data_IF_167564422988
#
_entry.id   IF_167564422988
#
_cell.length_a   1.000
_cell.length_b   1.000
_cell.length_c   1.000
_cell.angle_alpha   90.00
_cell.angle_beta   90.00
_cell.angle_gamma   90.00
#
_symmetry.space_group_name_H-M   'P 1'
#
loop_
_entity.id
_entity.type
_entity.pdbx_description
1 polymer ?
#
# COMPACT_ATOMS: atom_id res chain seq x y z
N UNK A 1 25.63 9.74 12.07
CA UNK A 1 25.79 11.22 12.87
C UNK A 1 24.41 10.96 14.30
N UNK A 2 22.71 10.44 13.16
CA UNK A 2 21.89 10.33 14.27
C UNK A 2 22.12 9.34 15.36
N UNK A 3 22.74 8.51 15.03
CA UNK A 3 22.98 7.26 15.88
C UNK A 3 24.23 8.33 17.17
N UNK A 4 24.99 8.55 16.55
CA UNK A 4 26.04 9.00 17.63
C UNK A 4 25.16 10.43 18.67
N UNK A 5 24.20 11.41 17.67
CA UNK A 5 23.27 12.38 18.53
C UNK A 5 22.29 11.41 19.64
N UNK A 6 21.61 10.18 19.47
CA UNK A 6 20.82 9.47 20.13
C UNK A 6 21.97 9.07 21.20
N UNK A 7 23.15 8.95 21.03
CA UNK A 7 23.86 8.00 22.33
C UNK A 7 24.18 9.12 23.18
N UNK A 8 24.90 10.68 22.65
CA UNK A 8 24.92 11.99 23.34
C UNK A 8 24.03 12.24 24.28
N UNK A 9 22.85 12.17 24.00
CA UNK A 9 21.44 12.76 24.50
C UNK A 9 20.87 11.82 25.12
N UNK A 10 20.86 10.55 25.16
CA UNK A 10 20.49 9.37 25.90
C UNK A 10 19.23 9.45 25.22
N UNK A 11 18.83 9.15 23.93
CA UNK A 11 17.35 9.07 23.26
C UNK A 11 17.33 8.11 21.81
N UNK A 12 16.18 7.59 22.11
CA UNK A 12 16.23 6.88 21.01
C UNK A 12 16.60 7.00 19.41
N UNK A 13 16.88 6.19 18.39
CA UNK A 13 17.54 6.94 17.17
C UNK A 13 15.98 7.23 16.58
N UNK A 14 14.58 6.21 16.87
CA UNK A 14 13.62 6.30 16.19
C UNK A 14 12.74 7.44 16.74
N UNK A 15 13.40 8.33 17.80
CA UNK A 15 12.72 9.21 18.36
C UNK A 15 13.26 11.11 17.55
N UNK A 16 14.95 10.78 17.56
CA UNK A 16 15.53 11.78 16.81
C UNK A 16 15.32 12.01 15.19
N UNK A 17 15.18 10.70 14.83
CA UNK A 17 14.51 10.41 13.07
C UNK A 17 13.14 11.71 12.99
N UNK A 18 12.21 10.88 13.85
CA UNK A 18 10.73 11.95 14.14
C UNK A 18 11.36 13.14 14.51
N UNK A 19 12.23 13.66 15.33
CA UNK A 19 12.31 15.00 15.58
C UNK A 19 12.44 15.97 14.16
N UNK A 20 13.93 15.39 13.38
CA UNK A 20 14.24 16.12 12.29
C UNK A 20 13.43 15.78 11.43
N UNK A 21 12.67 14.95 10.67
CA UNK A 21 11.47 15.46 10.12
C UNK A 21 10.63 16.08 10.53
N UNK A 22 10.23 16.47 11.64
CA UNK A 22 9.32 17.06 11.82
C UNK A 22 9.84 18.76 11.53
N UNK A 23 11.00 19.29 12.21
CA UNK A 23 11.56 20.29 11.66
C UNK A 23 11.77 20.34 10.15
N UNK A 24 11.48 19.47 9.45
CA UNK A 24 11.66 19.83 7.82
C UNK A 24 10.17 20.36 7.20
N UNK A 25 9.03 19.99 8.26
CA UNK A 25 7.87 20.06 7.87
C UNK A 25 7.19 21.57 7.15
N UNK A 26 7.92 22.72 8.14
CA UNK A 26 7.74 23.97 7.73
C UNK A 26 8.25 24.24 6.02
N UNK A 27 9.55 24.19 6.10
CA UNK A 27 10.16 24.19 4.62
C UNK A 27 9.42 22.94 3.46
N UNK A 28 9.19 22.42 4.04
CA UNK A 28 8.29 21.65 2.56
C UNK A 28 6.79 22.58 2.64
N UNK A 29 6.39 22.66 3.07
CA UNK A 29 4.92 23.73 2.84
C UNK A 29 5.59 24.85 2.20
N UNK A 30 6.37 25.55 2.01
CA UNK A 30 6.96 26.44 1.79
C UNK A 30 6.88 25.87 0.02
N UNK A 31 7.61 24.56 0.31
CA UNK A 31 7.99 24.34 -0.67
C UNK A 31 7.05 23.93 -2.07
N UNK A 32 5.90 23.66 -1.27
CA UNK A 32 4.38 23.00 -1.66
C UNK A 32 3.53 24.80 -2.42
N UNK A 33 3.90 25.60 -1.91
CA UNK A 33 3.41 27.22 -1.91
C UNK A 33 4.02 27.44 -3.21
N UNK A 34 5.26 27.40 -3.50
CA UNK A 34 6.02 27.55 -4.15
C UNK A 34 5.50 27.16 -5.72
N UNK A 35 5.24 25.72 -5.83
CA UNK A 35 4.65 25.03 -6.33
C UNK A 35 3.62 24.86 -7.04
N UNK A 36 3.01 25.68 -6.26
CA UNK A 36 1.83 25.70 -6.48
C UNK A 36 0.78 24.41 -6.32
N UNK A 37 1.21 23.73 -5.29
CA UNK A 37 0.30 22.55 -4.85
C UNK A 37 -0.45 23.07 -3.74
N UNK A 38 -1.78 22.42 -3.79
CA UNK A 38 -3.09 22.61 -3.00
C UNK A 38 -1.85 21.93 -1.30
N UNK A 39 -2.76 23.14 -0.42
CA UNK A 39 -2.28 23.12 1.05
C UNK A 39 -2.47 21.83 1.75
N UNK A 40 -4.16 21.17 1.24
CA UNK A 40 -4.73 20.32 1.62
C UNK A 40 -3.63 18.90 1.19
N UNK A 41 -3.10 18.58 0.09
CA UNK A 41 -2.29 17.77 -0.01
C UNK A 41 -1.39 17.51 1.08
N UNK A 42 -0.65 18.87 0.92
CA UNK A 42 0.16 19.26 1.94
C UNK A 42 -0.10 18.38 3.60
N UNK A 43 -1.22 18.84 4.06
CA UNK A 43 -1.57 18.32 4.88
C UNK A 43 -1.75 16.64 5.31
N UNK A 44 -2.15 16.60 4.23
CA UNK A 44 -2.55 14.65 3.81
C UNK A 44 -1.93 13.83 3.60
N UNK A 45 -0.27 14.32 3.40
CA UNK A 45 1.03 13.75 3.12
C UNK A 45 1.31 13.47 4.44
N UNK A 46 1.78 15.20 5.10
CA UNK A 46 2.48 15.23 6.56
C UNK A 46 1.79 14.17 7.48
N UNK A 47 0.67 13.83 7.62
CA UNK A 47 -0.35 13.02 8.18
C UNK A 47 0.33 11.58 8.51
N UNK A 48 1.11 10.94 7.46
CA UNK A 48 1.89 10.06 7.23
C UNK A 48 2.39 9.60 8.70
N UNK A 49 3.01 11.20 9.15
CA UNK A 49 4.46 10.61 10.30
C UNK A 49 3.55 11.05 11.45
N UNK A 50 2.74 11.37 11.81
CA UNK A 50 1.87 10.51 12.71
C UNK A 50 1.10 9.39 12.73
N UNK A 51 1.27 8.35 11.54
CA UNK A 51 0.60 7.27 11.48
C UNK A 51 2.08 6.66 11.81
N UNK A 52 3.31 6.34 11.18
CA UNK A 52 4.35 6.04 11.59
C UNK A 52 5.10 6.59 13.07
N UNK A 53 4.65 7.26 13.79
CA UNK A 53 4.72 7.43 15.40
C UNK A 53 3.99 6.39 16.02
N UNK A 54 2.78 6.49 15.80
CA UNK A 54 2.03 5.26 16.31
C UNK A 54 2.24 3.83 15.83
N UNK A 55 2.55 3.85 14.60
CA UNK A 55 3.34 2.57 14.09
C UNK A 55 4.76 1.78 15.05
N UNK A 56 5.42 3.25 15.33
CA UNK A 56 6.44 2.74 16.13
C UNK A 56 6.33 2.47 17.30
N UNK A 57 5.35 3.53 18.33
CA UNK A 57 5.03 3.16 19.58
C UNK A 57 4.34 1.58 19.69
N UNK A 58 3.59 1.22 19.31
CA UNK A 58 3.17 0.14 19.09
C UNK A 58 3.82 -1.36 18.93
N UNK A 59 5.04 -0.87 17.75
CA UNK A 59 6.12 -1.96 17.95
C UNK A 59 7.21 -2.56 18.73
N UNK A 60 7.81 -0.90 19.25
CA UNK A 60 8.85 -0.72 19.78
C UNK A 60 8.79 -0.09 21.50
N UNK A 61 7.63 0.17 21.88
CA UNK A 61 7.55 1.41 23.00
C UNK A 61 8.06 2.66 22.83
N UNK A 62 8.54 3.13 21.91
CA UNK A 62 9.09 4.39 21.47
C UNK A 62 8.21 5.54 20.78
N UNK A 63 8.27 6.82 20.63
CA UNK A 63 7.58 8.06 19.94
C UNK A 63 8.69 8.04 19.44
N UNK A 64 8.25 7.19 17.83
CA UNK A 64 9.62 8.03 16.83
C UNK A 64 9.37 7.59 15.72
N UNK A 65 9.85 6.96 14.50
CA UNK A 65 9.88 6.32 13.56
C UNK A 65 11.20 5.44 13.21
N UNK A 66 11.09 4.36 13.01
CA UNK A 66 11.78 2.90 12.60
C UNK A 66 11.99 3.17 10.85
N UNK A 67 11.18 3.86 9.95
CA UNK A 67 10.89 3.68 8.68
C UNK A 67 11.17 5.60 8.05
N UNK A 68 12.27 5.81 8.82
CA UNK A 68 12.52 7.02 8.49
C UNK A 68 13.17 7.80 6.96
N UNK A 69 13.65 6.54 6.20
CA UNK A 69 13.60 6.51 4.42
C UNK A 69 12.21 7.04 4.02
N UNK A 70 11.09 5.97 4.60
CA UNK A 70 9.83 6.46 3.99
C UNK A 70 9.73 7.91 3.31
N UNK A 71 9.93 8.19 4.43
CA UNK A 71 9.63 10.06 3.82
C UNK A 71 10.40 10.79 3.29
N UNK A 72 11.61 10.31 2.57
CA UNK A 72 12.18 11.02 1.44
C UNK A 72 11.46 11.20 0.39
N UNK A 73 10.49 10.92 -0.16
CA UNK A 73 9.53 10.92 -1.52
C UNK A 73 8.29 12.46 -1.06
N UNK A 74 8.36 11.94 0.14
CA UNK A 74 7.33 13.48 0.49
C UNK A 74 7.90 14.73 0.42
N UNK A 75 9.39 14.86 0.91
CA UNK A 75 9.91 15.72 0.98
C UNK A 75 11.06 16.10 -0.24
N UNK A 76 11.14 15.35 -1.07
CA UNK A 76 11.62 15.46 -2.59
C UNK A 76 10.52 16.01 -3.49
N UNK A 77 8.97 16.00 -2.79
CA UNK A 77 7.86 16.17 -3.90
C UNK A 77 7.69 14.92 -4.85
N UNK A 78 7.81 14.04 -4.62
CA UNK A 78 7.93 12.90 -4.99
C UNK A 78 6.24 11.68 -5.23
N UNK A 79 6.40 12.02 -3.71
CA UNK A 79 5.18 11.09 -2.96
C UNK A 79 4.33 12.02 -2.40
N UNK A 80 2.50 11.91 -2.73
CA UNK A 80 1.58 12.64 -1.94
C UNK A 80 0.65 11.95 -1.79
N UNK A 81 -0.05 11.95 -0.58
CA UNK A 81 -1.34 11.71 0.07
C UNK A 81 -2.48 12.68 -0.79
N UNK A 82 -2.98 11.80 -0.86
CA UNK A 82 -4.17 11.68 -1.75
C UNK A 82 -5.34 11.43 -1.17
N UNK A 83 -6.10 12.02 -0.75
CA UNK A 83 -7.37 10.99 0.26
C UNK A 83 -6.98 10.01 0.83
N UNK A 84 -7.51 8.69 1.06
CA UNK A 84 -7.07 7.94 1.86
C UNK A 84 -5.55 7.11 1.47
N UNK A 85 -5.15 7.05 0.00
CA UNK A 85 -4.02 6.55 0.03
C UNK A 85 -2.99 7.53 -0.51
N UNK A 86 -2.12 6.95 -0.61
CA UNK A 86 -0.99 8.11 -1.06
C UNK A 86 0.06 7.27 -2.46
N UNK A 87 0.37 8.02 -3.35
CA UNK A 87 0.80 7.57 -4.56
C UNK A 87 1.82 8.55 -5.14
N UNK A 88 3.20 8.09 -5.62
CA UNK A 88 4.10 8.38 -5.95
C UNK A 88 4.32 7.74 -7.58
N UNK A 89 5.17 8.74 -8.67
CA UNK A 89 5.50 7.91 -10.04
C UNK A 89 5.97 6.80 -9.37
N UNK A 90 6.53 6.02 -10.12
CA UNK A 90 7.00 4.63 -10.36
C UNK A 90 7.00 4.14 -11.50
N UNK A 91 8.07 3.20 -11.74
CA UNK A 91 8.59 2.60 -13.06
C UNK A 91 7.06 1.31 -13.15
N UNK A 92 6.71 0.71 -14.14
CA UNK A 92 5.67 -0.12 -14.47
C UNK A 92 6.78 -1.30 -14.55
N UNK A 93 6.34 -2.21 -13.19
CA UNK A 93 7.47 -3.11 -13.13
C UNK A 93 7.26 -4.73 -14.15
N UNK A 94 6.21 -4.84 -14.78
CA UNK A 94 5.96 -5.54 -15.90
C UNK A 94 6.73 -5.23 -17.46
N UNK A 95 7.31 -5.81 -18.21
CA UNK A 95 7.84 -5.76 -19.37
C UNK A 95 6.73 -5.79 -20.02
N UNK A 96 5.59 -5.97 -20.24
CA UNK A 96 4.35 -5.80 -21.38
C UNK A 96 2.82 -6.11 -20.96
N UNK A 97 2.49 -4.66 -20.83
CA UNK A 97 0.72 -5.21 -20.56
C UNK A 97 0.12 -4.63 -22.11
N UNK A 98 -0.84 -5.70 -22.41
CA UNK A 98 -1.67 -5.32 -23.29
C UNK A 98 -3.52 -5.75 -23.22
N UNK A 99 -3.99 -4.76 -22.38
CA UNK A 99 -5.49 -4.92 -22.03
C UNK A 99 -6.77 -3.55 -22.02
N UNK A 100 -7.65 -3.84 -23.14
CA UNK A 100 -8.56 -3.10 -23.44
C UNK A 100 -8.16 -1.87 -23.80
N UNK A 101 -7.20 -2.02 -25.50
CA UNK A 101 -6.70 -1.29 -25.40
C UNK A 101 -5.89 -0.77 -25.24
N UNK A 102 -4.66 -0.92 -23.72
CA UNK A 102 -4.16 -0.29 -23.13
C UNK A 102 -2.86 -0.70 -22.94
N UNK A 103 -2.09 -0.15 -23.71
CA UNK A 103 -0.43 -0.41 -24.45
C UNK A 103 0.39 -0.14 -23.40
N UNK A 104 1.09 -0.61 -22.74
CA UNK A 104 2.04 -0.46 -21.41
C UNK A 104 2.98 -1.46 -21.57
N UNK A 105 4.91 -0.15 -21.47
CA UNK A 105 5.63 -1.38 -22.17
C UNK A 105 6.46 -1.18 -20.26
N UNK A 106 7.38 -1.55 -20.80
CA UNK A 106 8.49 -1.90 -19.60
C UNK A 106 9.23 -0.69 -18.83
N UNK A 107 9.38 0.58 -19.85
CA UNK A 107 9.77 2.10 -20.01
C UNK A 107 8.76 2.88 -19.63
N UNK A 108 8.08 2.59 -19.54
CA UNK A 108 6.63 3.32 -18.97
C UNK A 108 6.21 3.50 -17.55
N UNK A 109 5.69 4.74 -17.02
CA UNK A 109 5.23 4.63 -15.67
C UNK A 109 3.93 4.18 -14.97
N UNK A 110 3.79 3.85 -13.88
CA UNK A 110 2.61 3.98 -13.48
C UNK A 110 2.39 5.06 -11.76
N UNK A 111 1.31 5.11 -11.24
CA UNK A 111 1.94 5.41 -9.94
C UNK A 111 1.62 4.20 -8.80
N UNK A 112 2.79 4.07 -8.45
CA UNK A 112 2.73 3.43 -7.71
C UNK A 112 1.79 3.90 -6.44
N UNK A 113 1.45 3.29 -5.64
CA UNK A 113 -0.25 3.59 -4.84
C UNK A 113 0.29 2.72 -2.86
N UNK A 114 0.14 3.66 -2.43
CA UNK A 114 0.72 2.97 -0.97
C UNK A 114 -0.65 3.22 0.28
N UNK A 115 -0.51 2.24 1.16
CA UNK A 115 -1.81 2.28 1.78
C UNK A 115 -1.27 2.61 3.80
N UNK A 116 -1.10 3.56 3.64
CA UNK A 116 -1.42 4.00 5.27
C UNK A 116 -2.21 3.28 6.49
N UNK A 117 -1.50 2.64 7.19
CA UNK A 117 -2.54 2.22 8.61
C UNK A 117 -3.11 3.82 9.29
N UNK A 118 -3.85 3.34 9.86
CA UNK A 118 -4.27 4.15 11.19
C UNK A 118 -4.97 5.77 10.57
N UNK A 119 -5.39 5.40 9.49
CA UNK A 119 -6.11 6.33 8.63
C UNK A 119 -8.07 5.88 8.38
N UNK A 120 -7.91 5.25 9.03
CA UNK A 120 -9.48 4.88 8.94
C UNK A 120 -9.75 3.53 7.67
N UNK A 121 -11.27 3.32 7.56
CA UNK A 121 -11.32 1.97 6.81
C UNK A 121 -11.31 1.96 5.63
N UNK A 122 -11.08 1.21 4.96
CA UNK A 122 -10.63 1.46 3.52
C UNK A 122 -11.69 1.21 2.43
N UNK A 123 -13.21 1.62 3.17
CA UNK A 123 -14.45 1.56 2.35
C UNK A 123 -13.97 1.67 0.95
N UNK A 124 -15.13 1.31 -0.13
CA UNK A 124 -14.90 1.42 -1.73
C UNK A 124 -15.02 3.08 -1.79
N UNK A 125 -16.17 3.77 -1.19
CA UNK A 125 -15.77 4.98 -1.96
C UNK A 125 -14.71 5.97 -1.26
N UNK A 126 -14.10 5.75 0.00
CA UNK A 126 -12.97 6.34 0.29
C UNK A 126 -11.37 6.27 -0.43
N UNK A 127 -11.93 4.64 -1.28
CA UNK A 127 -11.03 4.61 -2.05
C UNK A 127 -11.02 5.31 -3.89
N UNK A 128 -12.45 5.33 -4.24
CA UNK A 128 -12.41 6.02 -5.21
C UNK A 128 -12.40 7.75 -5.18
N UNK A 129 -12.55 8.19 -3.95
CA UNK A 129 -11.92 9.53 -3.61
C UNK A 129 -10.63 9.92 -3.90
N UNK A 130 -9.83 8.56 -3.30
CA UNK A 130 -7.94 8.52 -3.45
C UNK A 130 -8.33 8.21 -4.54
N UNK A 131 -8.97 7.78 -5.68
CA UNK A 131 -8.49 7.77 -7.18
C UNK A 131 -8.46 8.40 -7.74
N UNK A 132 -9.87 9.07 -7.50
CA UNK A 132 -10.23 10.67 -8.42
C UNK A 132 -9.31 11.69 -7.77
N UNK A 133 -9.12 11.71 -6.91
CA UNK A 133 -7.51 12.63 -6.67
C UNK A 133 -6.19 12.24 -7.44
N UNK A 134 -6.06 11.14 -7.57
CA UNK A 134 -4.89 10.66 -8.56
C UNK A 134 -5.23 10.71 -9.63
N UNK A 135 -5.86 10.59 -10.39
CA UNK A 135 -6.44 11.10 -11.87
C UNK A 135 -6.24 12.49 -11.66
N UNK A 136 -7.08 13.60 -11.28
CA UNK A 136 -6.44 14.81 -11.32
C UNK A 136 -5.30 15.71 -11.13
N UNK A 137 -4.97 14.78 -10.00
CA UNK A 137 -3.55 15.51 -9.70
C UNK A 137 -2.10 15.03 -10.68
N UNK A 138 -2.30 13.84 -11.36
CA UNK A 138 -1.51 13.19 -12.39
C UNK A 138 -1.79 12.74 -13.74
N UNK A 139 -3.11 13.21 -14.10
CA UNK A 139 -3.62 13.43 -15.35
C UNK A 139 -2.69 13.23 -16.49
N UNK A 140 -2.30 14.72 -16.41
CA UNK A 140 -1.19 15.38 -17.38
C UNK A 140 -0.06 14.93 -17.65
N UNK A 141 0.60 13.80 -16.32
CA UNK A 141 1.81 13.00 -16.92
C UNK A 141 0.91 11.58 -17.48
N UNK A 142 0.15 11.13 -17.91
CA UNK A 142 -0.14 10.06 -18.84
C UNK A 142 -1.16 11.03 -19.58
N UNK A 143 -2.00 9.67 -20.71
CA UNK A 143 -2.24 10.43 -21.92
C UNK A 143 -3.90 11.29 -21.53
N UNK A 144 -4.61 11.90 -20.48
CA UNK A 144 -4.82 12.37 -19.80
C UNK A 144 -6.45 11.72 -19.70
N UNK A 145 -6.52 10.56 -20.19
CA UNK A 145 -7.92 9.80 -20.51
C UNK A 145 -7.72 8.71 -19.23
N UNK A 146 -6.51 8.21 -18.88
CA UNK A 146 -6.31 6.76 -17.95
C UNK A 146 -5.30 6.84 -17.09
N UNK A 147 -5.08 6.58 -15.79
CA UNK A 147 -3.86 6.48 -15.14
C UNK A 147 -4.17 5.20 -14.96
N UNK A 148 -2.35 4.52 -14.73
CA UNK A 148 -2.34 3.31 -14.37
C UNK A 148 -1.68 3.44 -12.95
N UNK A 149 -2.32 2.55 -11.85
CA UNK A 149 -2.51 2.52 -10.58
C UNK A 149 -1.61 1.32 -9.77
N UNK A 150 -0.26 1.05 -9.96
CA UNK A 150 0.24 -0.06 -9.04
C UNK A 150 0.53 -0.25 -7.82
N UNK A 151 0.28 -1.24 -7.64
CA UNK A 151 0.27 -1.82 -5.43
C UNK A 151 1.12 -2.95 -5.85
N UNK A 152 2.18 -2.94 -4.86
CA UNK A 152 2.66 -4.76 -4.06
C UNK A 152 2.68 -4.04 -2.44
N UNK A 153 1.75 -5.16 -2.37
CA UNK A 153 1.10 -5.62 -1.25
C UNK A 153 0.76 -6.62 -0.73
N UNK A 154 1.11 -7.05 0.49
CA UNK A 154 0.75 -8.47 1.06
C UNK A 154 -0.80 -8.62 0.77
N UNK A 155 -1.65 -7.31 1.34
CA UNK A 155 -2.85 -7.18 1.39
C UNK A 155 -3.63 -7.35 -0.20
N UNK A 156 -2.95 -7.28 -1.61
CA UNK A 156 -3.62 -7.85 -3.00
C UNK A 156 -2.72 -9.56 -2.91
N UNK A 157 -2.67 -10.05 -2.18
CA UNK A 157 -2.12 -11.55 -2.21
C UNK A 157 -3.68 -12.21 -2.18
N UNK A 158 -3.86 -12.90 -3.76
CA UNK A 158 -5.53 -13.17 -3.78
C UNK A 158 -5.70 -14.58 -2.72
N UNK A 159 -5.10 -15.23 -1.90
CA UNK A 159 -5.40 -16.64 -1.20
C UNK A 159 -5.80 -15.62 0.00
N UNK A 160 -5.97 -14.29 0.34
CA UNK A 160 -6.03 -13.28 1.36
C UNK A 160 -7.68 -13.42 1.08
N UNK A 161 -8.88 -13.33 0.13
CA UNK A 161 -9.81 -13.78 -0.37
C UNK A 161 -10.27 -15.21 0.44
N UNK A 162 -9.73 -16.01 0.75
CA UNK A 162 -10.04 -17.34 1.12
C UNK A 162 -9.58 -17.04 2.92
N UNK A 163 -8.81 -16.14 3.48
CA UNK A 163 -8.62 -16.20 4.47
C UNK A 163 -9.69 -14.93 5.56
N UNK A 164 -9.61 -13.75 4.45
CA UNK A 164 -10.49 -13.05 4.94
C UNK A 164 -12.21 -12.77 5.09
N UNK A 165 -12.89 -12.27 5.71
CA UNK A 165 -14.49 -12.44 5.98
C UNK A 165 -15.09 -11.79 4.22
N UNK A 166 -16.13 -12.71 3.83
CA UNK A 166 -16.38 -12.16 2.00
C UNK A 166 -16.77 -10.74 2.11
N UNK A 167 -17.29 -10.19 3.41
CA UNK A 167 -17.75 -8.58 3.05
C UNK A 167 -17.12 -7.85 3.78
N UNK A 168 -15.63 -7.92 3.40
CA UNK A 168 -14.54 -7.15 4.68
C UNK A 168 -14.54 -6.02 3.67
N UNK A 169 -13.73 -4.97 3.78
CA UNK A 169 -13.08 -3.59 2.85
C UNK A 169 -12.43 -4.24 2.85
N UNK A 170 -11.36 -5.09 3.19
CA UNK A 170 -9.84 -4.98 2.60
C UNK A 170 -10.42 -6.33 1.50
N UNK A 171 -11.43 -7.55 1.78
CA UNK A 171 -11.78 -8.53 0.01
C UNK A 171 -12.12 -8.23 -0.40
N UNK A 172 -13.22 -6.76 -0.58
CA UNK A 172 -13.39 -5.78 -1.30
C UNK A 172 -12.27 -5.30 -2.37
N UNK A 173 -11.34 -4.31 -1.59
CA UNK A 173 -10.00 -3.59 -2.01
C UNK A 173 -9.15 -4.79 -2.85
N UNK A 174 -9.29 -5.89 -2.37
CA UNK A 174 -8.82 -6.93 -3.66
C UNK A 174 -9.38 -6.95 -5.04
N UNK A 175 -10.46 -7.27 -5.00
CA UNK A 175 -11.31 -6.95 -6.10
C UNK A 175 -10.93 -5.73 -7.05
N UNK A 176 -10.73 -4.81 -6.58
CA UNK A 176 -10.30 -3.64 -7.47
C UNK A 176 -8.93 -3.78 -8.07
N UNK A 177 -8.24 -5.18 -8.25
CA UNK A 177 -7.02 -4.69 -8.79
C UNK A 177 -6.95 -6.13 -9.56
N UNK A 178 -6.48 -6.21 -10.86
CA UNK A 178 -5.73 -7.32 -11.49
C UNK A 178 -4.13 -7.64 -11.22
N UNK A 179 -4.26 -8.70 -10.50
CA UNK A 179 -2.81 -9.14 -10.30
C UNK A 179 -1.97 -9.87 -11.46
N UNK A 180 -0.27 -8.91 -11.45
CA UNK A 180 0.49 -9.15 -12.48
C UNK A 180 1.83 -10.11 -11.91
N UNK A 181 2.00 -10.01 -10.72
CA UNK A 181 3.25 -11.47 -10.10
C UNK A 181 2.51 -11.53 -9.16
N UNK A 182 2.25 -12.52 -8.59
CA UNK A 182 2.39 -12.96 -7.28
C UNK A 182 3.58 -14.10 -6.78
N UNK A 183 3.33 -13.35 -5.17
CA UNK A 183 4.96 -14.00 -4.59
C UNK A 183 4.63 -14.57 -3.27
N UNK A 184 3.97 -16.27 -2.77
CA UNK A 184 4.14 -17.13 -1.71
C UNK A 184 5.32 -16.79 -1.08
N UNK A 185 5.40 -16.52 0.21
CA UNK A 185 6.61 -16.63 1.09
C UNK A 185 6.29 -17.47 2.39
N UNK A 186 6.93 -18.06 2.84
CA UNK A 186 7.32 -18.71 3.95
C UNK A 186 7.62 -17.58 5.13
N UNK A 187 8.45 -16.77 5.34
CA UNK A 187 8.37 -15.81 6.13
C UNK A 187 8.07 -14.95 5.92
N UNK A 188 6.86 -14.27 6.11
CA UNK A 188 5.81 -13.62 5.95
C UNK A 188 6.35 -11.77 6.40
N UNK A 189 7.54 -11.23 6.26
CA UNK A 189 8.50 -9.91 6.17
C UNK A 189 7.31 -8.99 6.78
N UNK A 190 5.51 -8.90 6.64
CA UNK A 190 5.06 -8.26 7.03
C UNK A 190 4.14 -8.26 8.02
N UNK A 191 4.51 -9.62 8.74
CA UNK A 191 3.83 -10.09 9.68
C UNK A 191 3.45 -8.99 10.82
N UNK A 192 4.62 -8.08 10.93
CA UNK A 192 4.94 -7.35 12.52
C UNK A 192 3.60 -5.91 11.89
N UNK A 193 3.34 -5.84 10.86
CA UNK A 193 1.78 -5.22 11.01
C UNK A 193 0.90 -5.80 11.10
N UNK A 194 0.47 -7.18 11.26
CA UNK A 194 -0.80 -7.83 12.13
C UNK A 194 -0.33 -8.32 13.66
N UNK A 195 1.04 -8.37 14.07
CA UNK A 195 1.33 -9.33 14.95
C UNK A 195 2.60 -8.77 15.94
N UNK A 196 2.81 -7.24 15.28
CA UNK A 196 4.03 -6.55 16.02
C UNK A 196 5.08 -7.59 15.87
N UNK A 197 6.70 -6.58 16.20
CA UNK A 197 8.03 -7.02 16.07
C UNK A 197 8.03 -8.31 16.34
N UNK A 198 8.03 -8.90 17.56
CA UNK A 198 8.43 -9.56 18.28
C UNK A 198 7.69 -11.26 17.88
N UNK A 199 7.00 -10.87 17.11
CA UNK A 199 6.21 -12.04 16.92
C UNK A 199 6.61 -12.74 15.03
N UNK A 200 6.49 -14.23 15.20
CA UNK A 200 6.90 -14.49 13.95
C UNK A 200 5.83 -15.44 13.32
N UNK A 201 5.13 -15.05 12.25
CA UNK A 201 3.98 -15.93 11.71
C UNK A 201 4.76 -17.52 11.49
N UNK A 202 5.61 -18.49 11.56
CA UNK A 202 6.39 -19.12 11.81
C UNK A 202 5.98 -20.14 13.05
N UNK A 203 5.28 -19.37 13.90
CA UNK A 203 4.78 -19.82 15.14
C UNK A 203 3.39 -19.54 15.73
N UNK A 204 2.57 -20.16 14.65
CA UNK A 204 1.33 -19.49 14.85
C UNK A 204 0.68 -19.32 16.13
N UNK A 205 0.86 -20.15 17.10
CA UNK A 205 0.21 -20.49 18.46
C UNK A 205 1.01 -19.58 19.47
N UNK A 206 1.88 -18.51 19.03
CA UNK A 206 2.46 -17.16 19.44
C UNK A 206 1.44 -16.12 19.30
N UNK A 207 0.67 -16.61 18.07
CA UNK A 207 -0.11 -14.83 17.38
C UNK A 207 -0.89 -14.47 18.18
N UNK A 208 -1.41 -13.39 18.25
CA UNK A 208 -2.66 -12.45 18.96
C UNK A 208 -3.64 -12.97 18.28
N UNK A 209 -4.91 -12.94 18.62
CA UNK A 209 -5.93 -13.39 17.88
C UNK A 209 -7.00 -12.34 18.12
N UNK A 210 -7.03 -10.54 18.45
CA UNK A 210 -7.55 -9.64 19.09
C UNK A 210 -9.40 -8.69 18.11
N UNK A 211 -8.34 -9.21 16.89
CA UNK A 211 -9.07 -8.40 15.77
C UNK A 211 -9.35 -9.25 14.84
N UNK A 212 -10.47 -9.45 14.21
CA UNK A 212 -10.90 -10.27 12.62
C UNK A 212 -9.88 -10.68 11.96
N UNK A 213 -8.75 -9.89 11.24
CA UNK A 213 -7.73 -9.96 10.38
C UNK A 213 -6.57 -10.64 11.29
N UNK A 214 -6.55 -10.78 12.43
CA UNK A 214 -4.88 -11.40 13.23
C UNK A 214 -5.85 -12.84 13.34
N UNK A 215 -7.24 -12.96 14.34
CA UNK A 215 -7.78 -14.35 13.91
C UNK A 215 -7.67 -15.07 12.42
N UNK A 216 -8.37 -14.35 11.64
CA UNK A 216 -8.13 -14.88 10.17
C UNK A 216 -6.71 -16.00 9.49
N UNK A 217 -5.84 -14.53 9.89
CA UNK A 217 -4.61 -14.88 9.36
C UNK A 217 -3.87 -16.05 10.20
N UNK A 218 -4.08 -15.89 11.41
CA UNK A 218 -3.65 -17.10 12.69
C UNK A 218 -4.06 -17.98 12.31
N UNK A 219 -5.68 -18.16 12.14
CA UNK A 219 -5.89 -19.68 11.43
C UNK A 219 -5.39 -20.34 10.56
N UNK A 220 -5.22 -19.64 9.64
CA UNK A 220 -4.34 -19.73 8.15
C UNK A 220 -2.93 -20.51 8.00
N UNK A 221 -2.25 -19.89 9.62
CA UNK A 221 -0.69 -19.85 9.30
C UNK A 221 -0.90 -21.53 10.27
N UNK A 222 -2.01 -21.61 11.49
CA UNK A 222 -2.40 -22.90 12.32
C UNK A 222 -2.50 -24.21 11.29
N UNK A 223 -2.77 -23.58 9.82
CA UNK A 223 -3.24 -24.98 9.16
C UNK A 223 -2.01 -24.85 7.84
N UNK A 224 -0.73 -24.78 8.54
CA UNK A 224 0.47 -24.50 7.84
C UNK A 224 0.92 -23.95 6.01
N UNK A 225 -0.53 -23.13 6.28
CA UNK A 225 -0.63 -22.33 4.93
C UNK A 225 0.49 -20.93 4.94
N UNK A 226 0.96 -20.87 3.63
CA UNK A 226 1.48 -19.37 3.44
C UNK A 226 0.95 -18.37 3.49
N UNK A 227 1.26 -17.48 4.15
CA UNK A 227 0.90 -15.88 3.39
C UNK A 227 1.81 -15.95 1.94
N UNK A 228 1.70 -14.54 1.60
CA UNK A 228 2.20 -13.67 0.04
C UNK A 228 2.10 -12.07 0.20
N UNK A 229 2.40 -11.86 -1.46
CA UNK A 229 2.33 -10.42 -1.94
C UNK A 229 1.96 -10.57 -3.46
N UNK A 230 1.22 -9.79 -3.91
CA UNK A 230 1.02 -9.72 -4.98
C UNK A 230 1.27 -8.03 -5.48
N UNK A 231 2.10 -8.00 -7.00
CA UNK A 231 2.11 -6.53 -7.67
C UNK A 231 1.00 -6.63 -8.59
N UNK A 232 0.11 -5.42 -8.45
CA UNK A 232 -1.08 -5.45 -8.94
C UNK A 232 -1.23 -4.26 -9.73
N UNK A 233 -2.41 -4.26 -10.76
CA UNK A 233 -2.19 -2.84 -11.05
C UNK A 233 -4.16 -2.63 -11.13
N UNK A 234 -4.62 -1.39 -11.65
CA UNK A 234 -6.02 -1.26 -11.54
C UNK A 234 -5.47 0.27 -12.82
N UNK A 235 -6.26 0.10 -13.83
CA UNK A 235 -6.50 1.02 -14.86
C UNK A 235 -7.37 2.10 -14.53
N UNK A 236 -7.35 3.65 -14.52
CA UNK A 236 -8.54 4.25 -13.60
C UNK A 236 -8.51 5.63 -14.82
N UNK A 237 -10.24 5.22 -15.49
CA UNK A 237 -10.17 7.05 -16.64
C UNK A 237 -10.83 8.06 -15.81
N UNK A 238 -10.50 8.37 -14.49
CA UNK A 238 -11.36 9.29 -13.82
C UNK A 238 -12.54 9.31 -13.05
N UNK A 239 -13.74 8.51 -13.20
CA UNK A 239 -14.94 7.88 -12.85
C UNK A 239 -14.88 6.54 -12.14
N UNK A 240 -14.22 6.21 -12.55
CA UNK A 240 -14.47 4.55 -12.29
C UNK A 240 -13.12 3.11 -12.61
N UNK A 241 -13.01 2.19 -12.34
CA UNK A 241 -11.78 1.35 -12.72
C UNK A 241 -12.58 0.67 -13.83
N UNK A 242 -11.42 0.74 -15.08
CA UNK A 242 -11.45 0.38 -16.22
C UNK A 242 -11.17 -1.37 -15.83
N UNK A 243 -11.57 -2.51 -15.79
CA UNK A 243 -12.03 -3.41 -15.79
C UNK A 243 -11.21 -4.61 -16.72
N UNK A 244 -10.00 -5.01 -16.55
CA UNK A 244 -9.04 -5.88 -17.26
C UNK A 244 -9.71 -6.87 -17.12
N UNK A 245 -9.71 -7.64 -16.53
CA UNK A 245 -10.02 -9.19 -16.63
C UNK A 245 -11.32 -9.53 -17.75
N UNK A 246 -11.12 -10.42 -18.44
CA UNK A 246 -12.12 -10.99 -19.58
C UNK A 246 -13.01 -11.89 -18.27
N UNK A 247 -13.72 -11.60 -17.77
CA UNK A 247 -14.63 -12.97 -17.26
C UNK A 247 -15.33 -12.73 -17.23
N UNK A 248 -15.95 -14.37 -17.31
CA UNK A 248 -17.06 -14.08 -17.84
C UNK A 248 -17.95 -13.88 -16.95
N UNK A 249 -19.55 -12.81 -17.71
CA UNK A 249 -20.41 -11.92 -16.78
C UNK A 249 -21.16 -12.95 -15.80
N UNK A 250 -20.92 -14.46 -15.91
CA UNK A 250 -21.65 -15.31 -14.99
C UNK A 250 -20.62 -15.72 -13.51
N UNK A 251 -19.44 -15.71 -13.73
CA UNK A 251 -18.48 -15.37 -12.25
C UNK A 251 -18.49 -14.72 -11.32
N UNK A 252 -18.67 -15.24 -10.16
CA UNK A 252 -18.40 -14.43 -9.00
C UNK A 252 -17.20 -13.51 -9.12
N UNK A 253 -16.78 -12.17 -8.57
CA UNK A 253 -15.69 -11.70 -8.68
C UNK A 253 -14.35 -12.36 -8.17
N UNK A 254 -14.78 -13.18 -7.01
CA UNK A 254 -14.19 -13.94 -6.16
C UNK A 254 -13.44 -15.34 -7.62
N UNK A 255 -14.21 -16.03 -8.04
CA UNK A 255 -14.05 -17.17 -8.64
C UNK A 255 -12.99 -16.85 -10.40
N UNK A 256 -13.50 -14.98 -10.37
CA UNK A 256 -12.49 -14.44 -11.59
C UNK A 256 -10.92 -14.15 -11.43
N UNK A 257 -10.47 -13.88 -9.70
CA UNK A 257 -9.08 -13.83 -9.29
C UNK A 257 -8.89 -14.86 -9.25
N UNK A 258 -9.45 -16.26 -8.91
CA UNK A 258 -9.08 -17.46 -8.84
C UNK A 258 -8.65 -18.19 -10.39
N UNK A 259 -9.17 -17.77 -10.89
CA UNK A 259 -8.98 -18.14 -12.38
C UNK A 259 -7.90 -17.50 -13.23
N UNK A 260 -7.47 -16.23 -12.62
CA UNK A 260 -6.07 -16.08 -13.28
C UNK A 260 -5.20 -16.20 -12.47
N UNK A 261 -5.55 -16.65 -11.04
CA UNK A 261 -4.52 -17.46 -10.17
C UNK A 261 -4.31 -19.05 -10.26
N UNK A 262 -4.57 -19.31 -11.26
CA UNK A 262 -4.89 -20.66 -11.79
C UNK A 262 -3.99 -20.59 -12.96
N UNK A 263 -4.39 -19.31 -13.89
CA UNK A 263 -3.53 -18.99 -15.24
C UNK A 263 -1.96 -18.70 -15.13
N UNK A 264 -1.61 -18.17 -14.11
CA UNK A 264 -0.48 -17.41 -14.06
C UNK A 264 0.52 -18.39 -12.99
N UNK A 265 0.15 -19.84 -12.75
CA UNK A 265 0.38 -20.87 -12.00
C UNK A 265 0.32 -22.47 -12.91
N UNK A 266 -0.13 -22.07 -13.58
CA UNK A 266 -0.68 -23.55 -14.08
C UNK A 266 1.04 -24.09 -15.07
N UNK A 267 2.04 -23.02 -15.08
CA UNK A 267 3.08 -23.26 -15.85
C UNK A 267 4.24 -23.58 -14.89
N UNK A 268 3.84 -23.99 -13.25
CA UNK A 268 5.12 -24.88 -12.91
C UNK A 268 4.54 -26.22 -12.29
#
# INVERSE_FOLDING_TARGET
KVKALAELIGESTYTINIVLLLNCTKPLLAEYKKQGIDEEIYWTSIKDLKVKMIECKENFDVWGTFVEGWFLPFYTLERFGLGRLQFDLSDFGEEFYDGHGIHIKDSEFCLGMHIPSHMGPLTYDVRLDSYKRAFEFFKDRFDGKHIIICCNSWLLYPDNLNILPEKSNAADFILDFEPLDIKRTYDFGDCWRLFGQNKSCLKPEELQRDTTMQRAFAEWFDQGKKAGSAYSMIIFDGEKIVKTLLVPTSASPRDSINAVYDQLYCDE
#
